data_IF_400556714703
#
_entry.id   IF_400556714703
#
_cell.length_a   1.000
_cell.length_b   1.000
_cell.length_c   1.000
_cell.angle_alpha   90.00
_cell.angle_beta   90.00
_cell.angle_gamma   90.00
#
_symmetry.space_group_name_H-M   'P 1'
#
loop_
_entity.id
_entity.type
_entity.pdbx_description
1 polymer ?
#
# COMPACT_ATOMS: atom_id res chain seq x y z
N UNK A 1 18.00 -15.05 26.85
CA UNK A 1 17.46 -14.42 25.62
C UNK A 1 16.78 -15.11 24.73
N UNK A 2 15.49 -15.31 24.73
CA UNK A 2 14.55 -15.81 23.45
C UNK A 2 14.77 -14.94 22.22
N UNK A 3 15.32 -15.18 21.27
CA UNK A 3 15.46 -14.38 19.80
C UNK A 3 14.95 -15.41 19.14
N UNK A 4 14.39 -14.65 18.34
CA UNK A 4 13.51 -15.45 17.00
C UNK A 4 13.99 -14.02 15.79
N UNK A 5 14.39 -15.10 14.98
CA UNK A 5 14.48 -14.02 13.78
C UNK A 5 13.58 -14.42 12.76
N UNK A 6 13.46 -13.58 11.17
CA UNK A 6 12.52 -14.26 10.42
C UNK A 6 13.04 -13.74 9.20
N UNK A 7 12.71 -14.05 8.00
CA UNK A 7 13.18 -13.87 6.58
C UNK A 7 12.02 -13.65 5.87
N UNK A 8 12.09 -13.06 4.69
CA UNK A 8 11.18 -13.18 3.51
C UNK A 8 10.57 -14.41 3.34
N UNK A 9 9.84 -14.74 2.72
CA UNK A 9 9.02 -15.91 2.41
C UNK A 9 8.29 -16.00 1.42
N UNK A 10 9.14 -17.16 0.30
CA UNK A 10 8.57 -17.17 -1.19
C UNK A 10 7.57 -18.01 -1.22
N UNK A 11 6.03 -17.49 -1.98
CA UNK A 11 5.36 -18.35 -1.65
C UNK A 11 4.42 -18.15 -3.34
N UNK A 12 3.84 -19.27 -3.71
CA UNK A 12 3.07 -19.63 -5.33
C UNK A 12 1.98 -17.82 -4.98
N UNK A 13 1.04 -17.57 -4.03
CA UNK A 13 1.02 -16.88 -3.70
C UNK A 13 1.13 -15.36 -3.89
N UNK A 14 2.41 -14.97 -3.42
CA UNK A 14 3.22 -13.59 -2.94
C UNK A 14 2.46 -12.61 -4.80
N UNK A 15 2.97 -13.05 -6.36
CA UNK A 15 2.91 -12.59 -7.23
C UNK A 15 1.33 -11.71 -7.17
N UNK A 16 0.47 -13.16 -6.86
CA UNK A 16 -1.45 -12.62 -7.21
C UNK A 16 -1.65 -11.54 -6.08
N UNK A 17 -0.99 -11.74 -4.63
CA UNK A 17 -1.35 -10.97 -3.57
C UNK A 17 -0.48 -9.36 -4.15
N UNK A 18 0.52 -9.21 -4.50
CA UNK A 18 1.31 -8.04 -4.68
C UNK A 18 0.29 -7.25 -6.09
N UNK A 19 -0.34 -8.12 -7.06
CA UNK A 19 -1.05 -7.59 -8.34
C UNK A 19 -2.58 -6.75 -7.34
N UNK A 20 -3.06 -7.47 -6.55
CA UNK A 20 -4.19 -6.72 -5.62
C UNK A 20 -3.87 -5.84 -5.16
N UNK A 21 -3.63 -5.64 -4.15
CA UNK A 21 -2.57 -4.78 -3.10
C UNK A 21 -1.99 -3.68 -3.82
N UNK A 22 -0.92 -3.61 -5.08
CA UNK A 22 -0.45 -2.31 -5.32
C UNK A 22 -1.56 -1.64 -6.47
N UNK A 23 -2.16 -1.91 -7.39
CA UNK A 23 -3.00 -1.98 -8.03
C UNK A 23 -4.19 -1.43 -7.76
N UNK A 24 -4.89 -1.71 -6.77
CA UNK A 24 -5.84 -1.36 -6.35
C UNK A 24 -5.86 0.25 -5.49
N UNK A 25 -4.71 1.12 -5.09
CA UNK A 25 -5.13 2.32 -4.31
C UNK A 25 -4.72 3.34 -5.27
N UNK A 26 -4.05 2.96 -6.46
CA UNK A 26 -4.09 4.00 -7.56
C UNK A 26 -5.22 3.97 -7.99
N UNK A 27 -6.05 2.97 -8.48
CA UNK A 27 -6.91 2.95 -9.12
C UNK A 27 -8.13 3.60 -8.17
N UNK A 28 -8.17 3.53 -7.37
CA UNK A 28 -8.57 4.33 -5.71
C UNK A 28 -8.42 5.83 -6.17
N UNK A 29 -7.31 6.03 -5.62
CA UNK A 29 -6.80 7.71 -6.06
C UNK A 29 -7.64 8.20 -7.34
N UNK A 30 -7.56 7.92 -8.51
CA UNK A 30 -8.32 8.42 -9.81
C UNK A 30 -9.44 8.46 -9.62
N UNK A 31 -10.34 7.57 -9.21
CA UNK A 31 -11.89 7.68 -8.69
C UNK A 31 -11.77 8.65 -7.48
N UNK A 32 -11.48 8.77 -6.53
CA UNK A 32 -11.55 9.99 -5.91
C UNK A 32 -11.37 11.06 -6.33
N UNK A 33 -10.28 11.35 -6.96
CA UNK A 33 -9.90 12.70 -7.60
C UNK A 33 -11.06 13.04 -8.19
N UNK A 34 -11.34 12.35 -8.97
CA UNK A 34 -12.58 12.89 -9.81
C UNK A 34 -14.19 12.98 -8.78
N UNK A 35 -14.05 12.25 -8.02
CA UNK A 35 -15.07 12.72 -6.69
C UNK A 35 -14.94 14.05 -5.88
N UNK A 36 -14.30 14.19 -5.45
CA UNK A 36 -13.80 15.48 -5.09
C UNK A 36 -13.95 16.75 -5.64
N UNK A 37 -13.58 16.61 -7.13
CA UNK A 37 -13.49 17.71 -7.83
C UNK A 37 -15.17 17.89 -8.32
N UNK A 38 -15.81 17.39 -8.06
CA UNK A 38 -17.42 16.89 -8.53
C UNK A 38 -18.35 16.86 -6.87
N UNK A 39 -17.76 16.51 -6.01
CA UNK A 39 -18.96 16.51 -4.75
C UNK A 39 -18.21 17.46 -3.43
N UNK A 40 -19.13 18.46 -3.68
CA UNK A 40 -18.80 19.29 -2.41
C UNK A 40 -18.71 19.10 -0.94
N UNK A 41 -19.99 18.03 -0.81
CA UNK A 41 -20.55 17.66 0.66
C UNK A 41 -18.73 16.62 1.05
N UNK A 42 -18.96 15.91 0.11
CA UNK A 42 -17.19 14.49 0.54
C UNK A 42 -16.55 15.72 0.48
N UNK A 43 -16.32 16.63 -0.37
CA UNK A 43 -14.80 17.66 -0.20
C UNK A 43 -14.61 18.18 1.30
N UNK A 44 -15.40 19.12 1.80
CA UNK A 44 -15.72 19.28 3.53
C UNK A 44 -15.26 19.07 4.29
N UNK A 45 -15.89 17.17 4.36
CA UNK A 45 -15.89 15.84 4.94
C UNK A 45 -14.48 15.96 5.34
N UNK A 46 -13.61 15.52 4.25
CA UNK A 46 -12.55 15.18 4.24
C UNK A 46 -11.45 16.26 4.68
N UNK A 47 -11.63 17.33 4.27
CA UNK A 47 -10.62 18.36 4.37
C UNK A 47 -10.63 18.70 6.52
N UNK A 48 -12.20 18.46 6.86
CA UNK A 48 -12.55 18.56 7.76
C UNK A 48 -11.81 16.88 8.83
N UNK A 49 -11.96 16.00 8.61
CA UNK A 49 -11.57 15.00 9.08
C UNK A 49 -9.94 15.01 8.84
N UNK A 50 -9.22 15.15 7.74
CA UNK A 50 -7.67 14.96 7.17
C UNK A 50 -7.14 16.49 6.91
N UNK A 51 -7.12 17.43 7.59
CA UNK A 51 -6.59 18.81 7.25
C UNK A 51 -5.48 19.22 6.75
N UNK A 52 -4.53 17.67 7.11
CA UNK A 52 -3.06 17.99 6.41
C UNK A 52 -3.54 17.97 4.79
N UNK A 53 -4.11 17.12 4.74
CA UNK A 53 -4.51 17.30 2.68
C UNK A 53 -5.34 18.80 2.38
N UNK A 54 -5.57 19.01 3.10
CA UNK A 54 -6.43 20.17 2.63
C UNK A 54 -5.95 21.35 1.27
N UNK A 55 -4.67 21.42 1.17
CA UNK A 55 -3.73 22.28 0.45
C UNK A 55 -4.07 21.24 -1.06
N UNK A 56 -3.49 20.14 -1.18
CA UNK A 56 -3.47 18.98 -2.07
C UNK A 56 -5.04 19.49 -3.01
N UNK A 57 -6.03 19.30 -2.27
CA UNK A 57 -7.65 18.57 -2.23
C UNK A 57 -8.06 20.02 -2.77
N UNK A 58 -7.10 21.18 -2.31
CA UNK A 58 -8.12 22.70 -3.15
C UNK A 58 -7.47 22.87 -4.47
N UNK A 59 -6.14 22.24 -4.28
CA UNK A 59 -5.67 22.18 -5.95
C UNK A 59 -6.12 21.67 -7.02
N UNK A 60 -7.08 20.17 -6.74
CA UNK A 60 -7.48 19.49 -7.55
C UNK A 60 -8.92 20.20 -8.01
N UNK A 61 -9.67 21.02 -6.64
CA UNK A 61 -10.64 21.56 -7.25
C UNK A 61 -10.47 22.76 -8.01
N UNK A 62 -9.00 23.49 -7.40
CA UNK A 62 -8.83 24.74 -8.62
C UNK A 62 -8.43 24.95 -10.39
N UNK A 63 -8.77 22.80 -10.64
CA UNK A 63 -8.17 22.96 -12.19
C UNK A 63 -7.06 23.32 -12.10
N UNK A 64 -5.85 23.67 -11.33
CA UNK A 64 -4.46 24.34 -12.07
C UNK A 64 -3.87 22.95 -12.43
N UNK A 65 -4.37 22.14 -12.49
CA UNK A 65 -4.08 20.80 -12.76
C UNK A 65 -3.15 20.71 -14.04
N UNK A 66 -3.46 21.16 -15.00
CA UNK A 66 -2.62 21.16 -16.41
C UNK A 66 -1.46 21.45 -16.37
N UNK A 67 -0.58 21.43 -15.76
CA UNK A 67 0.68 21.59 -15.63
C UNK A 67 1.76 21.57 -14.52
N UNK A 68 1.54 20.50 -13.52
CA UNK A 68 2.15 19.77 -12.11
C UNK A 68 1.57 18.15 -12.40
N UNK A 69 2.47 17.27 -12.99
CA UNK A 69 2.11 15.56 -12.95
C UNK A 69 1.50 15.66 -11.71
N UNK A 70 0.72 14.90 -11.39
CA UNK A 70 0.19 13.47 -10.29
C UNK A 70 0.57 14.12 -9.27
N UNK A 71 1.05 15.16 -8.42
CA UNK A 71 1.24 15.33 -7.11
C UNK A 71 0.33 14.76 -6.21
N UNK A 72 -0.88 14.17 -6.04
CA UNK A 72 -1.39 13.03 -5.20
C UNK A 72 -0.97 12.03 -5.46
N UNK A 73 0.26 11.15 -6.50
CA UNK A 73 0.48 10.41 -6.16
C UNK A 73 1.22 10.53 -4.90
N UNK A 74 2.12 11.47 -4.22
CA UNK A 74 2.89 12.13 -4.04
C UNK A 74 2.00 12.20 -2.19
N UNK A 75 2.77 11.51 -1.43
CA UNK A 75 1.97 11.41 0.11
C UNK A 75 1.73 12.71 0.60
N UNK A 76 2.41 14.06 -0.21
CA UNK A 76 2.34 15.69 0.39
C UNK A 76 3.02 15.60 1.76
N UNK A 77 3.92 14.97 1.75
CA UNK A 77 4.93 15.23 3.19
C UNK A 77 4.71 14.15 3.96
N UNK A 78 3.43 13.31 4.04
CA UNK A 78 3.17 12.45 4.63
C UNK A 78 3.40 10.88 4.66
N UNK A 79 3.37 10.12 5.65
CA UNK A 79 3.59 8.92 5.82
C UNK A 79 2.54 8.23 4.18
N UNK A 80 3.59 7.33 3.48
CA UNK A 80 2.45 6.36 2.33
C UNK A 80 1.26 5.62 2.85
N UNK A 81 1.64 5.26 4.17
CA UNK A 81 0.35 4.41 4.93
C UNK A 81 -0.66 5.60 5.25
N UNK A 82 -0.53 6.00 5.58
CA UNK A 82 -1.18 7.66 6.25
C UNK A 82 -1.94 7.97 4.90
N UNK A 83 -1.14 8.20 3.66
CA UNK A 83 -1.86 8.58 2.34
C UNK A 83 -2.60 7.51 2.15
N UNK A 84 -2.70 6.15 2.00
CA UNK A 84 -3.17 4.96 1.82
C UNK A 84 -4.64 5.02 2.62
N UNK A 85 -4.69 5.26 3.98
CA UNK A 85 -5.67 5.21 4.63
C UNK A 85 -6.58 6.24 4.64
N UNK A 86 -5.89 7.46 3.90
CA UNK A 86 -7.56 8.81 3.42
C UNK A 86 -7.61 8.07 2.67
N UNK A 87 -7.15 8.03 0.99
CA UNK A 87 -7.54 7.01 0.29
C UNK A 87 -8.81 5.98 0.20
N UNK A 88 -8.84 5.21 0.97
CA UNK A 88 -9.45 3.91 1.78
C UNK A 88 -10.63 4.83 2.45
N UNK A 89 -10.25 5.50 3.20
CA UNK A 89 -11.26 6.05 4.24
C UNK A 89 -12.72 7.29 3.33
N UNK A 90 -11.57 7.87 2.22
CA UNK A 90 -12.28 8.84 1.30
C UNK A 90 -13.49 8.12 0.45
N UNK A 91 -13.13 6.94 -0.06
CA UNK A 91 -13.62 5.82 -1.02
C UNK A 91 -15.02 5.20 -0.03
N UNK A 92 -14.79 4.79 0.88
CA UNK A 92 -15.91 4.33 2.05
C UNK A 92 -17.14 5.51 2.45
N UNK A 93 -17.13 6.47 2.28
CA UNK A 93 -17.46 7.13 2.52
C UNK A 93 -17.94 7.46 1.43
N UNK A 94 -17.39 7.78 0.36
CA UNK A 94 -17.89 8.20 -1.62
C UNK A 94 -18.87 6.80 -0.84
N UNK A 95 -18.43 5.45 -1.35
CA UNK A 95 -19.69 4.31 -1.52
C UNK A 95 -20.71 4.38 -0.89
N UNK A 96 -20.43 4.92 0.42
CA UNK A 96 -22.06 5.30 1.43
C UNK A 96 -22.96 5.94 0.86
N UNK A 97 -21.98 6.94 0.73
CA UNK A 97 -23.39 8.37 -0.20
C UNK A 97 -23.99 8.20 -0.94
N UNK A 98 -22.98 7.60 -2.05
CA UNK A 98 -23.58 7.01 -3.34
C UNK A 98 -24.68 6.34 -3.36
N UNK A 99 -25.59 6.98 -3.64
CA UNK A 99 -27.07 6.21 -4.18
C UNK A 99 -26.46 5.45 -5.93
N UNK A 100 -26.25 4.10 -5.30
CA UNK A 100 -25.89 3.70 -6.84
C UNK A 100 -27.02 3.54 -7.90
N UNK A 101 -26.93 4.05 -9.02
CA UNK A 101 -27.73 4.23 -10.00
C UNK A 101 -27.83 2.78 -10.35
N UNK A 102 -29.19 2.19 -10.85
CA UNK A 102 -28.97 1.55 -11.85
C UNK A 102 -28.98 1.52 -13.57
N UNK A 103 -27.87 1.83 -13.90
CA UNK A 103 -27.47 2.35 -14.70
C UNK A 103 -26.81 0.80 -16.01
N UNK A 104 -27.23 -0.27 -14.96
CA UNK A 104 -27.02 -1.38 -15.72
C UNK A 104 -28.11 -1.60 -16.57
N UNK A 105 -29.27 -1.07 -16.59
CA UNK A 105 -30.63 -1.29 -17.64
C UNK A 105 -30.36 -0.72 -19.11
N UNK A 106 -29.50 -0.08 -19.46
CA UNK A 106 -29.37 0.95 -20.82
C UNK A 106 -27.97 0.40 -21.58
N UNK A 107 -27.05 -0.60 -21.13
CA UNK A 107 -26.54 -1.15 -22.47
C UNK A 107 -25.41 -0.02 -22.64
N UNK A 108 -25.59 1.23 -21.86
CA UNK A 108 -24.25 2.29 -22.00
C UNK A 108 -23.21 1.88 -21.31
N UNK A 109 -21.82 1.96 -21.62
CA UNK A 109 -21.11 2.00 -20.39
C UNK A 109 -21.15 3.21 -19.14
N UNK A 110 -21.18 2.65 -18.17
CA UNK A 110 -21.04 3.39 -17.04
C UNK A 110 -20.47 4.76 -17.16
N UNK A 111 -20.91 5.85 -16.90
CA UNK A 111 -20.28 7.04 -16.93
C UNK A 111 -19.17 7.03 -15.51
N UNK A 112 -17.87 7.61 -16.31
CA UNK A 112 -16.40 7.31 -15.37
C UNK A 112 -16.87 8.04 -14.04
N UNK A 113 -17.67 8.28 -13.74
CA UNK A 113 -18.30 9.57 -12.83
C UNK A 113 -18.94 7.96 -11.46
N UNK A 114 -19.54 7.14 -12.37
CA UNK A 114 -20.57 6.45 -11.09
C UNK A 114 -20.01 5.49 -9.88
N UNK A 115 -20.31 5.17 -9.09
CA UNK A 115 -18.85 4.35 -8.33
C UNK A 115 -20.22 3.27 -8.38
N UNK A 116 -19.52 1.67 -8.96
CA UNK A 116 -20.17 0.88 -9.18
C UNK A 116 -20.24 -0.29 -7.41
N UNK A 117 -21.14 -1.25 -8.09
CA UNK A 117 -21.41 -1.72 -7.12
C UNK A 117 -19.78 -2.86 -6.61
N UNK A 118 -19.08 -3.02 -7.90
CA UNK A 118 -17.32 -3.85 -8.02
C UNK A 118 -16.45 -2.66 -6.90
N UNK A 119 -17.19 -1.28 -6.73
CA UNK A 119 -15.95 -0.05 -5.87
C UNK A 119 -16.75 -0.40 -4.75
N UNK A 120 -17.37 -0.52 -4.22
CA UNK A 120 -17.81 -0.99 -3.27
C UNK A 120 -17.32 -2.62 -2.57
N UNK A 121 -18.00 -3.56 -3.15
CA UNK A 121 -16.88 -4.48 -2.94
C UNK A 121 -15.50 -4.65 -2.78
N UNK A 122 -14.72 -3.88 -3.74
CA UNK A 122 -13.58 -3.84 -3.81
C UNK A 122 -13.50 -2.77 -2.57
N UNK A 123 -14.21 -1.72 -1.91
CA UNK A 123 -13.39 -1.14 -0.50
C UNK A 123 -14.06 -1.62 0.32
N UNK A 124 -14.62 -2.61 0.66
CA UNK A 124 -15.18 -3.84 1.79
C UNK A 124 -13.71 -4.30 1.40
N UNK A 125 -12.87 -4.75 0.99
CA UNK A 125 -11.62 -5.42 1.08
C UNK A 125 -10.91 -4.94 2.01
N UNK A 126 -11.05 -5.46 3.65
CA UNK A 126 -10.15 -4.84 4.17
C UNK A 126 -9.27 -5.35 3.70
N UNK A 127 -7.62 -4.95 3.06
CA UNK A 127 -6.46 -5.61 2.73
C UNK A 127 -5.48 -4.69 3.52
N UNK A 128 -5.33 -5.97 4.56
CA UNK A 128 -4.08 -5.41 5.35
C UNK A 128 -2.86 -6.16 4.88
N UNK A 129 -1.58 -5.06 4.38
CA UNK A 129 -0.58 -5.15 3.61
C UNK A 129 0.54 -5.77 3.99
N UNK A 130 0.24 -5.87 5.63
CA UNK A 130 1.63 -7.40 6.35
C UNK A 130 0.31 -8.64 6.30
N UNK A 131 -0.66 -8.82 5.83
CA UNK A 131 -1.60 -10.10 6.12
C UNK A 131 -1.02 -11.20 5.20
N UNK A 132 -0.88 -12.07 5.48
CA UNK A 132 -0.58 -13.23 4.04
C UNK A 132 -1.70 -14.01 3.81
N UNK A 133 -2.52 -13.81 2.58
CA UNK A 133 -3.79 -14.38 2.36
C UNK A 133 -3.67 -16.09 1.86
N UNK A 134 -4.74 -16.32 2.61
CA UNK A 134 -4.62 -17.52 2.01
C UNK A 134 -5.53 -18.23 0.39
N UNK A 135 -5.01 -18.97 -0.07
CA UNK A 135 -5.54 -19.26 -1.87
C UNK A 135 -6.62 -18.95 -1.87
N UNK A 136 -7.97 -18.85 -0.95
CA UNK A 136 -9.34 -18.86 -0.78
C UNK A 136 -9.71 -17.22 -0.98
N UNK A 137 -8.63 -16.71 0.03
CA UNK A 137 -8.93 -15.28 0.04
C UNK A 137 -8.45 -14.70 -1.45
N UNK A 138 -7.13 -14.77 -1.74
CA UNK A 138 -6.90 -14.24 -3.00
C UNK A 138 -7.96 -14.75 -4.11
N UNK A 139 -8.39 -15.87 -4.35
CA UNK A 139 -9.69 -16.32 -5.22
C UNK A 139 -10.41 -15.19 -5.25
N UNK A 140 -11.03 -14.88 -3.87
CA UNK A 140 -11.83 -13.50 -3.79
C UNK A 140 -11.56 -12.26 -4.00
N UNK A 141 -10.85 -11.85 -4.01
CA UNK A 141 -9.87 -11.29 -3.97
C UNK A 141 -9.96 -11.11 -5.62
N UNK A 142 -9.64 -11.59 -6.46
CA UNK A 142 -8.74 -11.72 -7.99
C UNK A 142 -10.54 -11.66 -8.84
N UNK A 143 -11.63 -12.36 -8.07
CA UNK A 143 -13.08 -12.59 -8.85
C UNK A 143 -13.67 -11.25 -8.64
N UNK A 144 -13.30 -10.01 -7.47
CA UNK A 144 -13.49 -8.92 -7.49
C UNK A 144 -13.21 -7.92 -7.94
N UNK A 145 -11.84 -8.02 -7.91
CA UNK A 145 -11.04 -7.23 -8.86
C UNK A 145 -11.30 -7.08 -10.28
N UNK A 146 -11.72 -9.09 -11.29
CA UNK A 146 -11.92 -8.86 -12.60
C UNK A 146 -13.31 -8.39 -13.01
N UNK A 147 -14.24 -8.20 -11.84
CA UNK A 147 -15.63 -8.03 -11.81
C UNK A 147 -15.71 -6.08 -12.06
N UNK A 148 -14.37 -5.28 -11.75
CA UNK A 148 -14.36 -3.95 -11.54
C UNK A 148 -13.82 -3.56 -13.69
N UNK A 149 -13.66 -4.61 -13.86
CA UNK A 149 -12.84 -3.97 -15.47
C UNK A 149 -11.92 -3.59 -15.60
N UNK A 150 -10.92 -3.28 -14.25
CA UNK A 150 -10.14 -2.10 -14.83
C UNK A 150 -8.86 -2.42 -15.79
N UNK A 151 -8.43 -2.41 -16.86
CA UNK A 151 -7.40 -2.65 -18.00
C UNK A 151 -5.88 -2.55 -17.66
N UNK A 152 -6.05 -1.85 -16.77
CA UNK A 152 -4.79 -1.64 -16.08
C UNK A 152 -4.20 -3.06 -15.39
N UNK A 153 -5.11 -4.07 -14.95
CA UNK A 153 -4.99 -5.42 -14.34
C UNK A 153 -4.12 -6.34 -15.85
N UNK A 154 -4.44 -6.06 -16.86
CA UNK A 154 -3.85 -6.99 -17.91
C UNK A 154 -2.33 -6.63 -18.02
N UNK A 155 -1.87 -5.36 -18.07
CA UNK A 155 -0.49 -4.87 -17.98
C UNK A 155 0.56 -4.90 -16.75
N UNK A 156 -0.08 -6.18 -15.65
CA UNK A 156 0.51 -6.49 -14.46
C UNK A 156 0.86 -8.33 -14.69
N UNK A 157 -0.38 -8.85 -15.27
CA UNK A 157 0.65 -10.33 -16.14
C UNK A 157 1.95 -10.62 -16.74
N UNK A 158 2.04 -9.81 -17.17
CA UNK A 158 4.03 -9.49 -17.29
C UNK A 158 4.91 -9.97 -16.81
N UNK A 159 4.41 -9.77 -15.61
CA UNK A 159 6.17 -9.62 -14.74
C UNK A 159 6.46 -11.27 -13.96
N UNK A 160 7.99 -11.53 -13.73
CA UNK A 160 8.08 -12.54 -12.93
C UNK A 160 7.64 -12.17 -11.49
N UNK A 161 6.78 -12.26 -11.20
CA UNK A 161 6.47 -12.48 -9.73
C UNK A 161 6.80 -13.09 -8.89
N UNK A 162 7.51 -14.64 -9.66
CA UNK A 162 8.43 -15.61 -9.06
C UNK A 162 9.18 -14.95 -8.02
N UNK A 163 9.71 -13.78 -7.92
CA UNK A 163 10.76 -13.35 -7.32
C UNK A 163 10.60 -12.82 -6.09
N UNK A 164 8.94 -12.45 -5.85
CA UNK A 164 8.44 -11.48 -4.46
C UNK A 164 8.09 -12.35 -3.56
N UNK A 165 8.03 -12.13 -2.51
CA UNK A 165 8.04 -12.34 -0.71
C UNK A 165 7.31 -11.93 0.04
N UNK A 166 6.89 -12.31 0.93
CA UNK A 166 6.01 -11.71 1.90
C UNK A 166 7.54 -11.81 2.56
N UNK A 167 7.19 -9.84 3.33
CA UNK A 167 8.23 -9.73 3.95
C UNK A 167 8.47 -10.35 5.66
N UNK A 168 9.53 -9.91 6.27
CA UNK A 168 10.33 -10.75 7.33
C UNK A 168 8.93 -10.27 8.59
N UNK A 169 8.41 -8.86 8.39
CA UNK A 169 7.43 -8.31 9.26
C UNK A 169 5.81 -9.18 9.41
N UNK A 170 6.11 -9.58 7.82
CA UNK A 170 4.44 -10.37 8.29
C UNK A 170 4.40 -11.70 8.01
N UNK A 171 5.76 -12.58 7.83
CA UNK A 171 5.85 -13.65 8.55
C UNK A 171 5.46 -13.85 9.57
N UNK A 172 6.84 -12.50 10.33
CA UNK A 172 6.69 -12.86 11.83
C UNK A 172 5.33 -12.07 12.75
N UNK A 173 4.54 -11.87 11.85
CA UNK A 173 2.63 -11.53 12.22
C UNK A 173 2.05 -12.45 12.47
N UNK A 174 2.19 -13.49 11.20
CA UNK A 174 1.54 -14.72 10.89
C UNK A 174 1.78 -15.56 12.20
N UNK A 175 3.75 -15.51 12.43
CA UNK A 175 3.66 -16.70 13.57
C UNK A 175 3.12 -16.15 14.73
N UNK A 176 3.14 -15.08 15.05
CA UNK A 176 2.93 -14.39 15.90
C UNK A 176 1.31 -14.53 16.75
N UNK A 177 0.27 -14.18 15.88
CA UNK A 177 -1.19 -14.93 15.82
C UNK A 177 -1.65 -16.55 15.85
N UNK A 178 -0.50 -17.12 15.39
CA UNK A 178 -0.86 -18.50 15.53
C UNK A 178 -0.44 -19.05 16.84
N UNK A 179 0.71 -18.31 17.39
CA UNK A 179 1.22 -19.13 18.80
C UNK A 179 0.62 -18.47 20.10
N UNK A 180 0.22 -19.18 21.23
CA UNK A 180 -1.00 -18.55 22.34
C UNK A 180 0.13 -17.53 23.16
N UNK A 181 -1.03 -16.89 23.74
CA UNK A 181 -0.27 -15.21 24.32
C UNK A 181 0.79 -15.55 25.26
N UNK A 182 0.87 -16.87 26.29
CA UNK A 182 1.73 -17.45 26.79
C UNK A 182 2.99 -17.34 26.05
N UNK A 183 3.20 -17.93 25.36
CA UNK A 183 4.29 -17.82 24.37
C UNK A 183 4.84 -16.68 24.14
N UNK A 184 3.60 -15.57 23.66
CA UNK A 184 4.16 -14.13 22.85
C UNK A 184 4.88 -13.86 24.11
N UNK A 185 4.12 -13.40 25.22
CA UNK A 185 4.76 -13.01 26.63
C UNK A 185 6.21 -13.30 27.19
N UNK A 186 6.79 -14.36 26.63
CA UNK A 186 7.83 -14.78 27.03
C UNK A 186 8.82 -14.61 25.31
N UNK A 187 8.55 -13.96 24.55
CA UNK A 187 9.73 -13.63 23.65
C UNK A 187 10.31 -12.08 24.12
N UNK A 188 11.34 -12.00 23.84
CA UNK A 188 12.26 -10.58 24.42
C UNK A 188 12.97 -10.03 23.02
N UNK A 189 13.11 -10.88 22.21
CA UNK A 189 13.39 -10.09 20.70
C UNK A 189 13.18 -10.92 19.56
N UNK A 190 12.65 -10.29 18.55
CA UNK A 190 12.09 -10.58 17.47
C UNK A 190 13.23 -9.72 16.07
N UNK A 191 14.18 -10.82 15.49
CA UNK A 191 15.03 -10.02 14.15
C UNK A 191 14.12 -10.07 12.83
N UNK A 192 13.61 -9.06 12.17
CA UNK A 192 13.69 -9.01 11.16
C UNK A 192 14.05 -8.63 9.66
N UNK A 193 14.72 -9.75 9.19
CA UNK A 193 15.09 -9.61 7.85
C UNK A 193 14.89 -9.34 6.48
N UNK A 194 14.92 -8.28 6.23
CA UNK A 194 14.55 -7.71 4.90
C UNK A 194 14.98 -7.58 3.89
N UNK A 195 15.55 -8.70 3.62
CA UNK A 195 16.97 -8.93 2.70
C UNK A 195 16.74 -9.15 1.19
N UNK A 196 15.17 -9.30 1.08
CA UNK A 196 14.96 -8.97 -0.37
C UNK A 196 13.67 -8.28 -0.40
N UNK A 197 13.27 -8.10 -1.71
CA UNK A 197 11.61 -7.42 -2.11
C UNK A 197 10.62 -8.05 -1.73
N UNK A 198 9.80 -7.47 -0.80
CA UNK A 198 8.54 -8.21 -0.48
C UNK A 198 7.52 -7.32 -0.68
N UNK A 199 6.51 -7.84 -1.25
CA UNK A 199 4.83 -7.52 -1.17
C UNK A 199 4.50 -6.47 -0.09
N UNK A 200 3.08 -6.05 -0.99
CA UNK A 200 2.30 -5.03 -0.15
C UNK A 200 2.71 -3.96 0.23
N UNK A 201 3.72 -3.74 -0.21
CA UNK A 201 4.17 -1.88 0.72
C UNK A 201 5.25 -2.66 1.82
N UNK A 202 6.07 -2.98 1.64
CA UNK A 202 6.48 -3.57 3.42
C UNK A 202 7.43 -2.78 3.72
N UNK A 203 7.28 -1.46 3.72
CA UNK A 203 7.75 -0.45 4.53
C UNK A 203 7.15 0.19 5.74
N UNK A 204 5.53 -0.52 5.50
CA UNK A 204 4.79 -0.27 6.70
C UNK A 204 4.26 -1.41 7.13
N UNK A 205 4.79 -2.78 7.10
CA UNK A 205 4.65 -4.00 7.76
C UNK A 205 4.86 -3.53 8.99
N UNK A 206 6.11 -2.54 9.35
CA UNK A 206 6.17 -2.96 11.11
C UNK A 206 4.69 -2.71 11.84
N UNK A 207 3.38 -1.39 11.25
CA UNK A 207 2.50 -1.53 11.86
C UNK A 207 1.78 -2.94 12.48
N UNK A 208 1.83 -3.88 11.56
CA UNK A 208 1.40 -5.19 11.79
C UNK A 208 1.59 -5.42 13.42
N UNK A 209 2.95 -4.95 13.83
CA UNK A 209 3.62 -5.81 15.02
C UNK A 209 3.00 -5.00 16.30
N UNK A 210 2.59 -4.29 16.41
CA UNK A 210 2.18 -2.99 17.49
C UNK A 210 1.34 -3.84 18.32
N UNK A 211 0.54 -4.47 17.91
CA UNK A 211 -0.53 -5.28 19.05
C UNK A 211 0.57 -5.87 20.02
N UNK A 212 1.55 -6.68 19.07
CA UNK A 212 2.39 -7.60 19.93
C UNK A 212 3.40 -6.91 21.01
N UNK A 213 3.40 -5.75 20.43
CA UNK A 213 4.40 -4.74 21.22
C UNK A 213 3.74 -4.48 22.73
N UNK A 214 2.54 -3.86 22.38
CA UNK A 214 1.63 -2.95 23.18
C UNK A 214 0.88 -4.49 24.35
N UNK A 215 0.99 -5.51 23.75
CA UNK A 215 0.75 -7.24 24.58
C UNK A 215 1.88 -7.00 25.60
N UNK A 216 3.38 -7.11 24.94
CA UNK A 216 4.52 -7.76 25.93
C UNK A 216 5.50 -6.28 25.34
N UNK A 217 5.19 -5.33 26.83
CA UNK A 217 6.43 -4.36 26.41
C UNK A 217 7.80 -3.83 26.93
N UNK A 218 8.03 -5.63 27.15
CA UNK A 218 9.47 -5.82 26.88
C UNK A 218 10.01 -6.65 25.67
N UNK A 219 9.15 -6.85 24.94
CA UNK A 219 9.77 -7.74 23.13
C UNK A 219 10.66 -6.22 22.88
N UNK A 220 11.61 -6.61 22.30
CA UNK A 220 11.73 -5.81 21.46
C UNK A 220 11.78 -6.19 20.07
N UNK A 221 12.23 -5.39 19.23
CA UNK A 221 11.57 -5.91 17.58
C UNK A 221 12.79 -5.04 16.72
N UNK A 222 14.17 -5.77 16.32
CA UNK A 222 14.69 -5.21 15.09
C UNK A 222 14.48 -5.65 13.50
N UNK A 223 14.66 -4.29 12.86
CA UNK A 223 14.40 -4.51 11.65
C UNK A 223 15.22 -4.30 10.93
N UNK A 224 16.60 -5.35 10.36
CA UNK A 224 17.30 -4.94 9.41
C UNK A 224 16.76 -4.94 8.09
N UNK A 225 17.01 -3.73 7.25
CA UNK A 225 16.98 -4.30 5.71
C UNK A 225 17.82 -3.61 4.86
N UNK A 226 17.68 -4.65 3.80
CA UNK A 226 18.71 -4.93 2.91
C UNK A 226 18.97 -3.42 2.06
N UNK A 227 19.48 -3.00 1.50
CA UNK A 227 19.61 -1.21 1.34
C UNK A 227 19.52 -2.03 -0.42
N UNK A 228 19.94 -3.03 -0.81
CA UNK A 228 20.71 -3.04 -2.53
C UNK A 228 19.38 -4.12 -3.13
N UNK A 229 19.22 -5.21 -1.95
CA UNK A 229 18.27 -6.29 -2.23
C UNK A 229 16.72 -5.84 -2.55
N UNK A 230 16.78 -5.03 -1.28
CA UNK A 230 15.58 -4.80 -1.09
C UNK A 230 14.75 -2.95 -1.50
N UNK A 231 15.38 -2.09 -0.70
CA UNK A 231 15.18 -0.65 -0.63
C UNK A 231 15.09 -0.03 -1.75
N UNK A 232 16.89 -0.41 -2.43
CA UNK A 232 17.35 0.64 -4.02
C UNK A 232 16.82 -0.60 -4.99
N UNK A 233 16.15 -1.41 -4.65
CA UNK A 233 15.69 -2.54 -6.03
C UNK A 233 13.75 -1.73 -6.19
N UNK A 234 13.33 -1.22 -5.12
CA UNK A 234 12.05 -0.74 -4.79
C UNK A 234 12.06 0.65 -5.40
N UNK A 235 11.72 0.77 -6.59
CA UNK A 235 11.23 2.66 -6.52
C UNK A 235 9.46 2.60 -6.55
N UNK A 236 9.52 2.27 -5.49
CA UNK A 236 7.77 3.07 -5.44
C UNK A 236 7.41 4.10 -5.62
N UNK A 237 8.24 4.88 -6.02
CA UNK A 237 7.65 6.10 -6.48
C UNK A 237 8.73 6.51 -7.77
N UNK A 238 7.79 6.56 -8.63
CA UNK A 238 7.71 7.51 -9.58
C UNK A 238 6.35 7.54 -9.56
N UNK A 239 5.64 8.27 -8.81
CA UNK A 239 4.43 9.13 -9.40
C UNK A 239 4.15 9.45 -10.28
N UNK A 240 5.56 9.91 -11.40
CA UNK A 240 4.88 9.94 -12.74
C UNK A 240 4.77 9.27 -13.61
N UNK A 241 3.81 9.32 -13.84
CA UNK A 241 2.99 8.45 -15.14
C UNK A 241 2.86 6.78 -14.58
N UNK A 242 1.73 6.00 -14.84
CA UNK A 242 1.53 5.08 -14.67
C UNK A 242 2.13 4.19 -15.64
N UNK A 243 2.32 4.91 -16.85
CA UNK A 243 3.06 4.01 -17.58
C UNK A 243 4.39 4.14 -17.54
N UNK A 244 5.22 4.71 -16.38
CA UNK A 244 6.49 4.74 -15.78
C UNK A 244 6.41 3.93 -14.56
N UNK A 245 5.74 3.33 -14.33
CA UNK A 245 5.96 2.32 -12.99
C UNK A 245 5.49 0.92 -13.77
N UNK A 246 4.62 0.85 -14.90
CA UNK A 246 4.36 -0.23 -15.57
C UNK A 246 5.87 -0.27 -16.23
N UNK A 247 6.37 0.90 -16.65
CA UNK A 247 8.32 0.49 -17.48
C UNK A 247 8.61 0.43 -16.42
N UNK A 248 8.91 0.79 -15.03
CA UNK A 248 10.00 0.35 -14.36
C UNK A 248 9.79 -1.02 -13.89
N UNK A 249 8.34 -1.71 -13.29
CA UNK A 249 8.19 -2.89 -12.93
C UNK A 249 8.29 -3.81 -14.42
N UNK A 250 7.97 -3.10 -15.98
CA UNK A 250 8.48 -3.70 -17.12
C UNK A 250 10.52 -3.73 -17.47
N UNK A 251 11.08 -2.67 -16.72
CA UNK A 251 12.15 -2.42 -16.79
C UNK A 251 13.27 -3.23 -16.16
N UNK A 252 12.73 -4.00 -14.80
CA UNK A 252 13.23 -4.94 -14.72
C UNK A 252 13.82 -6.20 -15.27
N UNK A 253 13.44 -6.11 -16.76
CA UNK A 253 14.04 -6.26 -17.61
C UNK A 253 14.72 -6.03 -19.08
N UNK A 254 14.94 -4.75 -18.62
CA UNK A 254 15.75 -3.62 -19.84
C UNK A 254 16.70 -2.81 -19.49
N UNK A 255 17.26 -2.98 -18.03
CA UNK A 255 18.35 -2.64 -17.20
C UNK A 255 19.79 -3.75 -17.50
N UNK A 256 19.02 -4.18 -18.99
CA UNK A 256 19.94 -4.68 -19.71
C UNK A 256 20.58 -3.09 -21.10
N UNK A 257 19.66 -2.30 -20.94
CA UNK A 257 20.65 -1.12 -21.55
C UNK A 257 20.77 -0.17 -20.58
N UNK A 258 22.08 0.10 -20.58
CA UNK A 258 22.60 1.01 -19.67
C UNK A 258 22.49 2.57 -20.16
N UNK A 259 21.53 3.28 -20.09
CA UNK A 259 21.27 4.47 -20.21
C UNK A 259 22.57 5.12 -19.29
N UNK A 260 23.08 4.69 -18.19
CA UNK A 260 23.95 5.33 -17.31
C UNK A 260 23.30 6.52 -16.14
N UNK A 261 21.74 6.75 -16.44
CA UNK A 261 21.75 8.25 -16.13
C UNK A 261 21.06 7.69 -14.54
N UNK A 262 21.45 7.97 -13.39
CA UNK A 262 20.83 7.81 -11.88
C UNK A 262 19.79 9.41 -11.50
N UNK A 263 18.92 9.39 -11.76
CA UNK A 263 18.42 10.52 -11.52
C UNK A 263 18.22 10.70 -9.88
N UNK A 264 18.61 11.67 -9.08
CA UNK A 264 18.94 12.22 -7.84
C UNK A 264 17.86 11.85 -6.76
N UNK A 265 17.04 11.52 -6.93
CA UNK A 265 16.22 11.15 -6.00
C UNK A 265 15.84 9.08 -6.07
N UNK A 266 16.63 8.75 -7.20
CA UNK A 266 16.54 7.15 -6.96
C UNK A 266 17.26 6.51 -5.82
N UNK A 267 18.06 7.19 -5.08
CA UNK A 267 18.43 6.37 -4.02
C UNK A 267 18.10 7.41 -2.64
N UNK A 268 17.73 8.47 -2.65
CA UNK A 268 17.11 9.50 -1.60
C UNK A 268 15.48 9.21 -1.54
N UNK A 269 14.69 8.73 -2.29
CA UNK A 269 13.59 8.84 -2.12
C UNK A 269 13.33 7.08 -1.41
N UNK A 270 13.28 6.04 -2.14
CA UNK A 270 12.96 4.65 -1.61
C UNK A 270 13.58 4.77 -0.16
N UNK A 271 14.82 5.56 0.67
CA UNK A 271 15.10 5.40 1.81
C UNK A 271 14.40 5.99 2.40
N UNK A 272 13.74 7.37 2.46
CA UNK A 272 12.81 7.90 2.68
C UNK A 272 11.96 7.56 2.80
N UNK A 273 11.28 6.61 2.17
CA UNK A 273 9.81 6.28 2.71
C UNK A 273 9.97 5.03 3.93
N UNK A 274 11.00 4.11 4.32
CA UNK A 274 11.38 3.71 4.74
C UNK A 274 11.62 4.17 6.74
N UNK A 275 12.35 5.19 6.49
CA UNK A 275 12.53 5.96 7.02
C UNK A 275 11.16 6.82 8.01
N UNK A 276 10.34 7.74 7.11
CA UNK A 276 8.99 7.44 7.49
C UNK A 276 7.92 6.90 8.33
N UNK A 277 7.86 5.55 7.25
CA UNK A 277 6.94 4.66 8.18
C UNK A 277 7.55 4.10 9.47
N UNK A 278 8.77 4.05 9.21
CA UNK A 278 9.54 3.98 10.65
C UNK A 278 8.91 4.74 12.07
N UNK A 279 9.30 5.97 11.18
CA UNK A 279 8.76 7.15 12.16
C UNK A 279 7.07 7.06 12.71
N UNK A 280 6.71 6.50 12.30
CA UNK A 280 4.97 6.68 11.91
C UNK A 280 4.99 5.90 12.77
N UNK A 281 5.13 4.58 13.14
CA UNK A 281 5.38 4.08 14.14
C UNK A 281 4.98 4.08 15.49
N UNK A 282 5.38 5.09 16.04
CA UNK A 282 5.46 5.77 17.14
C UNK A 282 3.85 6.35 17.36
N UNK A 283 4.07 7.22 16.47
CA UNK A 283 2.30 7.88 16.14
C UNK A 283 1.60 7.17 16.07
N UNK A 284 1.34 5.66 15.56
CA UNK A 284 0.65 4.30 15.14
C UNK A 284 0.54 3.43 16.74
N UNK A 285 1.31 3.97 17.84
CA UNK A 285 0.97 3.28 18.79
C UNK A 285 1.95 2.90 19.60
N UNK A 286 2.95 2.21 18.42
CA UNK A 286 4.01 1.53 18.64
C UNK A 286 4.69 1.73 20.07
N UNK A 287 5.31 0.95 21.52
CA UNK A 287 5.62 1.71 22.32
C UNK A 287 7.13 2.15 22.21
N UNK A 288 7.40 3.29 23.24
CA UNK A 288 8.43 3.45 22.81
C UNK A 288 10.04 2.71 23.05
N UNK A 289 10.87 3.08 22.31
CA UNK A 289 12.51 1.66 22.91
C UNK A 289 12.48 2.39 24.31
N UNK A 290 12.70 1.26 24.79
CA UNK A 290 13.35 1.38 26.27
C UNK A 290 14.95 1.57 25.80
N UNK A 291 15.21 2.70 26.03
CA UNK A 291 16.70 3.09 26.03
C UNK A 291 17.83 2.59 27.14
N UNK A 292 17.73 1.20 27.10
CA UNK A 292 19.20 0.75 28.00
C UNK A 292 20.12 0.70 27.53
#
# INVERSE_FOLDING_TARGET
MKSLTFSPWAEETTGRFEYVVTGLPLLHVRRILRLVILDTELYHEIVETMPQFAPNLNAVRTNSYTEVGAPWLKSSGQTPSIFRKLVTSCLRKAVATTRYGDDEACGRPPRPTVLTQADADLVSLDLIPWSIPSKQDLLQLESTVSRSRTSFLRALDIFPLRQLRYSAAAVAVRFLESVPRRVRMRLERIVLEEDHLAVGFSECHGLGLIPFCQENPQLRIERKVDLWRNTLHMTTAHGDNLDRQIWFLQQKYIMDRPTGILQTNHISYPIAVWIMEALELEAAGMPPALLH
#
